data_IF_052520398232
#
_entry.id   IF_052520398232
#
_cell.length_a   1.000
_cell.length_b   1.000
_cell.length_c   1.000
_cell.angle_alpha   90.00
_cell.angle_beta   90.00
_cell.angle_gamma   90.00
#
_symmetry.space_group_name_H-M   'P 1'
#
loop_
_entity.id
_entity.type
_entity.pdbx_description
1 polymer ?
#
# COMPACT_ATOMS: atom_id res chain seq x y z
N UNK A 1 -22.04 12.33 2.64
CA UNK A 1 -21.49 11.81 2.90
C UNK A 1 -20.97 11.29 4.61
N UNK A 2 -20.78 10.14 5.34
CA UNK A 2 -21.28 9.57 6.26
C UNK A 2 -20.10 10.63 6.94
N UNK A 3 -20.50 11.55 8.28
CA UNK A 3 -19.57 11.99 9.18
C UNK A 3 -19.03 11.18 9.74
N UNK A 4 -19.64 9.81 10.10
CA UNK A 4 -18.59 9.23 11.10
C UNK A 4 -17.85 8.90 10.45
N UNK A 5 -17.58 8.01 9.43
CA UNK A 5 -16.29 7.90 8.89
C UNK A 5 -15.57 9.10 8.78
N UNK A 6 -15.62 10.03 8.38
CA UNK A 6 -14.83 11.04 8.58
C UNK A 6 -14.15 11.82 9.75
N UNK A 7 -15.08 11.66 10.92
CA UNK A 7 -14.34 11.59 11.99
C UNK A 7 -13.71 10.78 12.37
N UNK A 8 -13.81 9.59 12.08
CA UNK A 8 -13.08 8.19 12.76
C UNK A 8 -11.90 8.17 11.99
N UNK A 9 -11.75 8.73 10.57
CA UNK A 9 -10.77 8.78 9.99
C UNK A 9 -9.71 10.10 9.82
N UNK A 10 -10.30 10.97 10.41
CA UNK A 10 -9.83 12.19 10.62
C UNK A 10 -8.20 12.37 10.29
N UNK A 11 -7.44 12.01 11.37
CA UNK A 11 -6.02 11.82 11.08
C UNK A 11 -5.60 11.33 9.52
N UNK A 12 -6.45 10.30 8.98
CA UNK A 12 -5.77 9.91 7.72
C UNK A 12 -5.55 10.83 7.01
N UNK A 13 -7.43 11.47 7.30
CA UNK A 13 -7.80 12.67 5.81
C UNK A 13 -6.67 13.61 5.99
N UNK A 14 -6.08 14.66 7.22
CA UNK A 14 -5.60 15.29 7.57
C UNK A 14 -3.91 14.88 6.74
N UNK A 15 -3.49 13.63 7.41
CA UNK A 15 -2.10 13.59 6.90
C UNK A 15 -2.31 13.36 5.31
N UNK A 16 -3.06 12.75 4.46
CA UNK A 16 -3.10 12.34 3.22
C UNK A 16 -3.10 14.21 2.62
N UNK A 17 -3.86 15.05 3.18
CA UNK A 17 -3.95 16.47 2.40
C UNK A 17 -2.60 16.81 2.90
N UNK A 18 -2.05 16.81 3.55
CA UNK A 18 -0.95 17.47 4.06
C UNK A 18 0.74 16.93 3.07
N UNK A 19 0.59 15.37 3.11
CA UNK A 19 1.62 14.43 2.42
C UNK A 19 1.12 14.38 1.05
N UNK A 20 0.38 13.93 0.45
CA UNK A 20 -0.13 14.19 -1.02
C UNK A 20 -0.31 15.23 -1.61
N UNK A 21 1.27 15.79 -1.98
CA UNK A 21 0.77 16.93 -2.67
C UNK A 21 0.47 17.11 -3.97
N UNK A 22 0.20 16.41 -4.89
CA UNK A 22 -0.23 16.55 -5.88
C UNK A 22 -1.83 16.38 -6.09
N UNK A 23 -2.62 16.42 -4.73
CA UNK A 23 -3.30 16.59 -5.12
C UNK A 23 -4.59 15.26 -4.34
N UNK A 24 -5.42 15.06 -3.66
CA UNK A 24 -6.00 13.76 -3.15
C UNK A 24 -7.70 14.36 -3.60
N UNK A 25 -8.32 12.87 -3.59
CA UNK A 25 -9.73 13.16 -3.78
C UNK A 25 -10.26 11.95 -2.73
N UNK A 26 -11.23 12.36 -2.16
CA UNK A 26 -12.18 11.63 -1.00
C UNK A 26 -13.57 11.80 -1.54
N UNK A 27 -13.97 10.65 -1.40
CA UNK A 27 -15.83 10.06 -1.87
C UNK A 27 -15.80 8.79 -0.73
N UNK A 28 -17.54 8.81 -0.53
CA UNK A 28 -17.73 7.35 0.31
C UNK A 28 -18.36 6.69 -1.09
N UNK A 29 -18.94 5.65 -1.20
CA UNK A 29 -19.37 5.03 -1.50
C UNK A 29 -19.20 3.52 -1.15
N UNK A 30 -20.98 3.23 -1.01
CA UNK A 30 -21.41 1.94 -0.46
C UNK A 30 -20.59 1.90 0.80
N UNK A 31 -20.64 2.89 2.01
CA UNK A 31 -20.12 2.94 3.15
C UNK A 31 -18.76 2.57 3.29
N UNK A 32 -17.70 2.75 2.06
CA UNK A 32 -16.53 2.81 2.35
C UNK A 32 -15.92 4.26 1.68
N UNK A 33 -14.99 4.95 2.61
CA UNK A 33 -14.54 6.29 2.53
C UNK A 33 -13.17 5.83 1.49
N UNK A 34 -13.34 6.43 0.11
CA UNK A 34 -12.11 6.25 -0.99
C UNK A 34 -11.58 7.43 -0.76
N UNK A 35 -10.13 7.09 -0.72
CA UNK A 35 -9.34 8.07 -0.86
C UNK A 35 -8.02 8.05 -1.99
N UNK A 36 -8.31 8.72 -3.08
CA UNK A 36 -7.27 8.51 -3.84
C UNK A 36 -6.43 9.32 -4.08
N UNK A 37 -5.52 9.45 -4.79
CA UNK A 37 -4.09 10.27 -5.07
C UNK A 37 -2.82 9.82 -5.77
N UNK A 38 -1.86 10.40 -5.84
CA UNK A 38 -0.62 10.28 -6.20
C UNK A 38 0.37 10.19 -5.08
N UNK A 39 1.22 10.16 -4.49
CA UNK A 39 1.95 10.10 -3.46
C UNK A 39 3.62 11.13 -4.64
N UNK A 40 4.64 11.85 -3.97
CA UNK A 40 5.32 12.17 -4.07
C UNK A 40 6.48 10.87 -4.29
N UNK A 41 6.20 10.26 -3.25
CA UNK A 41 7.25 9.39 -2.72
C UNK A 41 6.88 7.97 -2.23
N UNK A 42 7.65 6.88 -1.80
CA UNK A 42 7.28 6.10 -1.24
C UNK A 42 6.81 5.72 -0.06
N UNK A 43 7.56 6.55 0.54
CA UNK A 43 7.68 6.84 2.44
C UNK A 43 6.41 7.38 2.72
N UNK A 44 5.62 8.32 2.02
CA UNK A 44 4.76 8.92 1.87
C UNK A 44 3.74 8.06 2.00
N UNK A 45 3.62 7.21 1.27
CA UNK A 45 3.11 6.06 0.61
C UNK A 45 2.50 5.00 2.10
N UNK A 46 3.32 4.97 2.70
CA UNK A 46 3.99 4.12 3.20
C UNK A 46 3.27 4.38 4.83
N UNK A 47 3.50 5.73 5.22
CA UNK A 47 3.44 6.33 6.10
C UNK A 47 1.40 6.39 6.06
N UNK A 48 1.23 6.81 4.74
CA UNK A 48 -0.69 7.17 5.32
C UNK A 48 -1.43 5.41 5.49
N UNK A 49 -0.45 4.50 4.81
CA UNK A 49 -1.15 2.99 5.31
C UNK A 49 -0.27 2.58 6.85
N UNK A 50 0.20 3.40 7.39
CA UNK A 50 0.88 3.37 9.14
C UNK A 50 -0.68 4.32 9.97
N UNK A 51 -0.69 4.91 9.19
CA UNK A 51 -1.62 6.07 10.42
C UNK A 51 -2.90 5.12 9.88
N UNK A 52 -3.54 4.92 8.95
CA UNK A 52 -4.86 3.73 8.69
C UNK A 52 -4.93 2.45 9.53
N UNK A 53 -3.52 2.16 9.86
CA UNK A 53 -3.72 0.57 10.77
C UNK A 53 -3.60 0.99 12.09
N UNK A 54 -3.31 2.43 12.43
CA UNK A 54 -3.57 3.14 13.45
C UNK A 54 -4.75 2.86 14.46
N UNK A 55 -5.42 3.31 13.33
CA UNK A 55 -7.17 3.53 13.16
C UNK A 55 -7.85 2.23 13.41
N UNK A 56 -7.75 1.27 12.23
CA UNK A 56 -7.82 -0.04 11.72
C UNK A 56 -7.53 -0.75 11.95
N UNK A 57 -6.15 -1.33 13.27
CA UNK A 57 -5.34 -2.55 13.19
C UNK A 57 -6.00 -3.89 11.52
N UNK A 58 -4.94 -3.75 11.23
CA UNK A 58 -5.15 -5.37 10.22
C UNK A 58 -5.97 -5.12 9.23
N UNK A 59 -6.54 -3.95 8.99
CA UNK A 59 -7.69 -3.31 7.75
C UNK A 59 -8.84 -4.24 8.03
N UNK A 60 -9.08 -4.69 9.03
CA UNK A 60 -10.54 -5.38 9.33
C UNK A 60 -11.40 -4.90 9.07
N UNK A 61 -12.19 -3.71 9.19
CA UNK A 61 -13.49 -3.00 9.27
C UNK A 61 -13.89 -2.81 7.46
N UNK A 62 -12.78 -2.42 6.89
CA UNK A 62 -12.73 -2.75 4.86
C UNK A 62 -13.65 -1.03 4.69
N UNK A 63 -13.52 -0.19 5.25
CA UNK A 63 -14.49 1.24 5.72
C UNK A 63 -13.60 2.39 4.80
N UNK A 64 -12.33 1.98 4.28
CA UNK A 64 -11.50 2.35 3.02
C UNK A 64 -10.78 2.26 2.63
N UNK A 65 -10.77 2.58 1.71
CA UNK A 65 -10.17 1.75 -0.27
C UNK A 65 -8.78 2.69 0.15
N UNK A 66 -8.06 2.75 0.23
CA UNK A 66 -6.57 3.89 0.58
C UNK A 66 -5.61 3.49 -1.29
N UNK A 67 -6.12 4.05 -2.20
CA UNK A 67 -5.62 3.58 -3.74
C UNK A 67 -4.68 5.50 -3.76
N UNK A 68 -3.76 5.04 -2.81
CA UNK A 68 -1.96 6.08 -3.43
C UNK A 68 -1.27 5.28 -4.15
N UNK A 69 -1.08 6.26 -5.48
CA UNK A 69 0.37 5.83 -6.70
C UNK A 69 1.35 6.71 -5.93
N UNK A 70 2.57 6.02 -6.34
CA UNK A 70 4.22 6.45 -6.01
C UNK A 70 4.54 6.81 -7.37
N UNK A 71 4.51 8.85 -7.66
CA UNK A 71 5.06 9.01 -8.25
C UNK A 71 6.43 8.89 -8.86
N UNK A 72 7.06 8.89 -7.97
CA UNK A 72 8.86 8.91 -7.89
C UNK A 72 9.25 7.85 -8.58
N UNK A 73 10.26 8.63 -9.24
CA UNK A 73 11.05 7.65 -10.12
C UNK A 73 11.47 6.65 -9.42
N UNK A 74 11.76 5.03 -9.77
CA UNK A 74 12.19 4.07 -8.55
C UNK A 74 13.65 4.27 -8.51
N UNK A 75 14.09 4.21 -7.64
CA UNK A 75 15.58 3.55 -7.48
C UNK A 75 15.63 2.55 -6.88
N UNK A 76 15.23 1.45 -6.46
CA UNK A 76 14.75 0.33 -5.94
C UNK A 76 15.56 -0.64 -6.12
N UNK A 77 16.42 -1.47 -5.13
CA UNK A 77 17.02 -2.57 -5.59
C UNK A 77 15.85 -3.44 -6.06
N UNK A 78 16.33 -4.58 -6.96
CA UNK A 78 15.54 -5.67 -7.85
C UNK A 78 15.51 -6.47 -6.98
N UNK A 79 14.96 -7.69 -6.90
CA UNK A 79 14.40 -8.92 -6.02
C UNK A 79 13.84 -9.90 -6.69
N UNK A 80 13.72 -11.00 -6.21
CA UNK A 80 12.54 -11.92 -6.67
C UNK A 80 12.43 -13.03 -5.42
N UNK A 81 11.69 -13.70 -5.81
CA UNK A 81 10.66 -14.76 -4.91
C UNK A 81 11.97 -15.97 -4.86
N UNK A 82 11.68 -16.31 -3.13
CA UNK A 82 12.78 -17.19 -3.14
C UNK A 82 11.96 -18.60 -2.36
N UNK A 83 10.45 -18.17 -2.25
CA UNK A 83 9.96 -19.31 -1.05
C UNK A 83 9.65 -20.57 -2.20
N UNK A 84 9.70 -21.61 -2.27
CA UNK A 84 9.11 -22.93 -2.46
C UNK A 84 7.64 -22.76 -3.30
N UNK A 85 6.83 -21.51 -2.74
CA UNK A 85 5.48 -21.76 -3.59
C UNK A 85 5.39 -20.87 -5.06
N UNK A 86 4.70 -21.76 -5.78
CA UNK A 86 4.91 -20.79 -7.04
C UNK A 86 4.51 -19.24 -7.08
N UNK A 87 3.49 -18.96 -6.21
CA UNK A 87 2.86 -17.40 -6.84
C UNK A 87 3.76 -16.43 -4.93
N UNK A 88 3.64 -15.45 -5.36
CA UNK A 88 4.10 -14.14 -4.50
C UNK A 88 2.93 -13.42 -4.26
N UNK A 89 2.23 -13.49 -3.11
CA UNK A 89 0.86 -12.35 -3.38
C UNK A 89 1.71 -11.33 -3.18
N UNK A 90 0.46 -10.07 -3.87
CA UNK A 90 0.75 -8.53 -3.69
C UNK A 90 -0.36 -8.10 -3.37
N UNK A 91 -0.02 -7.37 -2.32
CA UNK A 91 -1.26 -7.19 -0.97
C UNK A 91 -1.67 -5.31 -1.67
N UNK A 92 -2.94 -4.89 -1.79
CA UNK A 92 -3.01 -3.67 -1.71
C UNK A 92 -1.89 -2.60 -0.41
N UNK A 93 -2.15 -3.25 0.54
CA UNK A 93 -1.59 -2.69 1.82
C UNK A 93 -0.89 -3.73 2.60
N UNK A 94 -0.01 -2.99 3.52
CA UNK A 94 1.08 -4.25 4.48
C UNK A 94 0.33 -4.88 5.65
N UNK A 95 -0.65 -5.79 5.08
CA UNK A 95 -1.39 -6.19 6.25
C UNK A 95 -1.56 -7.72 5.42
N UNK A 96 -1.96 -8.58 5.99
CA UNK A 96 -2.38 -9.51 5.46
C UNK A 96 -4.03 -10.07 5.19
N UNK A 97 -4.82 -9.12 5.76
CA UNK A 97 -6.51 -8.83 5.47
C UNK A 97 -6.67 -7.79 4.13
N UNK A 98 -5.18 -6.93 4.20
CA UNK A 98 -5.39 -6.37 3.12
C UNK A 98 -5.29 -6.88 1.31
N UNK A 99 -6.30 -6.55 0.58
CA UNK A 99 -6.81 -7.58 -0.75
C UNK A 99 -5.42 -7.67 -1.13
N UNK A 100 -5.63 -9.04 -2.09
CA UNK A 100 -4.44 -9.17 -2.86
C UNK A 100 -5.15 -8.86 -4.45
N UNK A 101 -3.79 -7.93 -4.98
CA UNK A 101 -4.15 -6.57 -6.08
C UNK A 101 -3.27 -7.55 -7.45
N UNK A 102 -2.16 -8.61 -6.90
CA UNK A 102 -1.20 -9.04 -8.12
C UNK A 102 -1.05 -10.09 -7.56
N UNK A 103 -0.17 -10.97 -8.19
CA UNK A 103 0.68 -12.30 -7.86
C UNK A 103 1.72 -12.42 -8.81
N UNK A 104 2.76 -12.35 -8.48
CA UNK A 104 4.06 -13.25 -8.88
C UNK A 104 4.66 -14.00 -8.89
N UNK A 105 5.55 -14.59 -10.15
CA UNK A 105 5.97 -16.04 -10.16
C UNK A 105 7.20 -16.10 -10.01
N UNK A 106 7.37 -17.20 -9.62
CA UNK A 106 8.45 -17.53 -8.77
C UNK A 106 9.67 -17.37 -10.05
N UNK A 107 11.04 -16.54 -9.30
CA UNK A 107 11.98 -15.84 -10.36
C UNK A 107 11.30 -14.71 -11.09
N UNK A 108 10.56 -14.23 -10.96
CA UNK A 108 10.08 -12.93 -11.20
C UNK A 108 10.87 -11.88 -10.70
N UNK A 109 11.19 -11.05 -11.64
CA UNK A 109 11.98 -9.71 -10.65
C UNK A 109 11.28 -8.75 -10.53
N UNK A 110 11.03 -8.25 -9.03
CA UNK A 110 9.92 -6.81 -8.86
C UNK A 110 11.12 -6.06 -8.11
N UNK A 111 10.69 -5.04 -8.25
CA UNK A 111 11.50 -3.51 -7.78
C UNK A 111 11.24 -3.14 -6.47
N UNK A 112 11.90 -3.20 -5.47
CA UNK A 112 11.55 -2.44 -3.84
C UNK A 112 11.77 -1.22 -3.81
N UNK A 113 10.48 -0.86 -3.98
CA UNK A 113 10.24 0.76 -3.41
C UNK A 113 10.90 1.32 -1.79
N UNK A 114 10.31 0.69 -1.12
CA UNK A 114 10.40 0.95 0.80
C UNK A 114 10.54 -0.37 1.12
N UNK A 115 11.04 -0.27 2.24
CA UNK A 115 11.29 -1.35 3.34
C UNK A 115 10.61 -0.78 3.98
N UNK A 116 9.00 -1.18 4.14
CA UNK A 116 8.13 -0.36 4.92
C UNK A 116 8.10 -0.83 6.46
N UNK A 117 8.00 -1.86 6.46
CA UNK A 117 9.03 -2.26 8.07
C UNK A 117 9.65 -4.05 8.06
N UNK A 118 9.24 -4.06 9.00
CA UNK A 118 9.95 -5.66 9.41
C UNK A 118 9.70 -6.78 8.61
N UNK A 119 8.61 -6.53 8.33
CA UNK A 119 7.55 -8.12 7.65
C UNK A 119 7.34 -7.96 6.24
N UNK A 120 6.92 -6.40 5.83
CA UNK A 120 6.15 -5.65 4.28
C UNK A 120 6.99 -5.10 4.16
N UNK A 121 7.55 -5.18 2.67
CA UNK A 121 8.09 -4.28 1.95
C UNK A 121 7.08 -3.86 0.17
N UNK A 122 7.31 -3.07 0.06
CA UNK A 122 6.21 -2.09 -1.00
C UNK A 122 7.12 -2.69 -2.24
N UNK A 123 6.84 -3.27 -3.31
CA UNK A 123 7.55 -3.34 -4.60
C UNK A 123 6.73 -3.23 -5.42
N UNK A 124 6.68 -2.92 -6.74
CA UNK A 124 6.49 -2.78 -8.34
C UNK A 124 6.70 -3.90 -8.79
N UNK A 125 5.73 -4.37 -9.59
CA UNK A 125 6.08 -5.65 -10.52
C UNK A 125 5.54 -4.75 -12.14
N UNK A 126 5.75 -5.51 -12.89
CA UNK A 126 5.22 -5.26 -14.55
C UNK A 126 3.78 -4.93 -14.08
N UNK A 127 3.15 -4.91 -13.52
CA UNK A 127 1.47 -4.64 -13.97
C UNK A 127 1.04 -4.03 -12.87
N UNK A 128 1.91 -3.92 -11.73
CA UNK A 128 0.82 -3.18 -10.11
C UNK A 128 2.35 -2.62 -9.37
N UNK A 129 1.89 -2.28 -8.18
CA UNK A 129 2.67 -2.04 -7.31
C UNK A 129 1.76 -1.92 -6.06
N UNK A 130 2.25 -3.11 -5.00
CA UNK A 130 2.14 -3.59 -3.79
C UNK A 130 2.88 -3.86 -2.55
N UNK A 131 2.29 -4.27 -1.83
CA UNK A 131 2.86 -5.14 -0.47
C UNK A 131 3.11 -6.19 -0.36
N UNK A 132 3.96 -7.05 -0.15
CA UNK A 132 4.52 -8.46 0.07
C UNK A 132 5.20 -8.79 1.32
N UNK A 133 5.21 -10.05 1.56
CA UNK A 133 6.13 -10.20 3.00
C UNK A 133 7.89 -10.07 2.03
N UNK A 134 8.31 -9.56 3.00
CA UNK A 134 10.08 -9.72 3.29
C UNK A 134 10.76 -10.51 2.77
N UNK A 135 10.31 -11.69 3.90
CA UNK A 135 10.78 -12.73 4.01
C UNK A 135 11.15 -13.92 2.65
N UNK A 136 9.71 -13.17 1.44
CA UNK A 136 9.57 -14.20 1.05
C UNK A 136 10.36 -13.12 -0.81
N UNK A 137 11.14 -12.72 -0.75
CA UNK A 137 11.97 -12.37 -1.95
C UNK A 137 13.10 -12.17 -1.13
N UNK A 138 14.15 -12.08 -2.25
CA UNK A 138 15.57 -11.79 -1.86
C UNK A 138 16.13 -10.39 -2.82
N UNK A 139 17.12 -10.23 -2.53
CA UNK A 139 18.06 -9.18 -3.37
C UNK A 139 18.89 -9.95 -4.36
N UNK A 140 18.32 -9.18 -5.77
CA UNK A 140 19.33 -9.59 -7.08
C UNK A 140 20.43 -9.26 -7.04
#
# INVERSE_FOLDING_TARGET
MDMALLNKYKSLITAAENLVTGGVQFMEQDSILIIKGAAPSAEVKDKLWDIYSQIDPNFISREVSLDIEVLATVKGCKAYMIVEEPILNIHKGPGVESPIIDKVQRQEIVIILSRTNVYWWLVRTNNSEGYCYAQNIELV
#
